data_IF_535889859544
#
_entry.id   IF_535889859544
#
_cell.length_a   1.000
_cell.length_b   1.000
_cell.length_c   1.000
_cell.angle_alpha   90.00
_cell.angle_beta   90.00
_cell.angle_gamma   90.00
#
_symmetry.space_group_name_H-M   'P 1'
#
loop_
_entity.id
_entity.type
_entity.pdbx_description
1 polymer ?
#
# COMPACT_ATOMS: atom_id res chain seq x y z
N UNK A 1 0.55 -1.13 -11.08
CA UNK A 1 1.57 -0.31 -9.88
C UNK A 1 1.12 -0.16 -8.81
N UNK A 2 2.09 0.06 -7.65
CA UNK A 2 1.99 0.23 -6.28
C UNK A 2 1.75 1.64 -5.92
N UNK A 3 1.22 1.95 -4.94
CA UNK A 3 0.74 3.26 -4.52
C UNK A 3 1.28 3.52 -2.56
N UNK A 4 2.36 3.91 -2.54
CA UNK A 4 2.85 3.83 -0.77
C UNK A 4 2.88 5.27 -0.37
N UNK A 5 2.67 5.80 1.03
CA UNK A 5 2.77 6.81 1.74
C UNK A 5 4.19 7.15 2.10
N UNK A 6 5.29 5.97 1.81
CA UNK A 6 6.66 5.85 2.11
C UNK A 6 7.13 6.76 1.58
N UNK A 7 8.53 7.48 1.92
CA UNK A 7 9.76 8.47 1.12
C UNK A 7 10.07 7.68 0.12
N UNK A 8 9.90 8.88 -1.25
CA UNK A 8 10.76 8.40 -2.39
C UNK A 8 12.09 7.47 -2.42
N UNK A 9 13.01 8.35 -1.65
CA UNK A 9 14.46 8.00 -1.45
C UNK A 9 13.89 6.25 -0.87
N UNK A 10 13.30 5.93 -0.25
CA UNK A 10 12.93 3.98 0.78
C UNK A 10 12.44 3.18 -0.32
N UNK A 11 11.26 4.06 -1.52
CA UNK A 11 10.87 3.39 -2.74
C UNK A 11 11.93 3.27 -3.66
N UNK A 12 12.69 4.08 -4.37
CA UNK A 12 13.63 3.90 -4.79
C UNK A 12 14.53 2.63 -4.30
N UNK A 13 15.02 2.87 -3.34
CA UNK A 13 15.93 1.24 -2.58
C UNK A 13 15.47 -0.19 -2.56
N UNK A 14 13.93 0.22 -2.13
CA UNK A 14 13.10 -1.39 -2.64
C UNK A 14 12.82 -1.66 -4.03
N UNK A 15 12.66 -1.03 -5.01
CA UNK A 15 12.45 -0.89 -6.19
C UNK A 15 13.64 -1.84 -6.99
N UNK A 16 15.09 -0.91 -6.44
CA UNK A 16 15.78 -1.38 -6.93
C UNK A 16 16.66 -2.84 -6.40
N UNK A 17 16.31 -2.75 -5.13
CA UNK A 17 16.53 -4.12 -4.43
C UNK A 17 15.96 -5.42 -4.77
N UNK A 18 14.89 -5.40 -5.10
CA UNK A 18 13.57 -6.29 -5.56
C UNK A 18 13.74 -6.31 -7.31
N UNK A 19 14.17 -5.37 -7.86
CA UNK A 19 14.17 -5.20 -9.43
C UNK A 19 13.03 -5.21 -10.19
N UNK A 20 11.87 -4.02 -9.53
CA UNK A 20 10.41 -4.15 -10.09
C UNK A 20 10.40 -3.84 -10.94
N UNK A 21 9.45 -4.45 -12.08
CA UNK A 21 9.18 -3.85 -13.61
C UNK A 21 7.92 -3.00 -13.68
N UNK A 22 7.51 -2.55 -12.37
CA UNK A 22 6.36 -1.33 -12.10
C UNK A 22 6.57 -0.27 -11.33
N UNK A 23 5.95 0.86 -11.85
CA UNK A 23 6.36 2.23 -11.05
C UNK A 23 5.81 1.97 -9.57
N UNK A 24 6.43 2.50 -8.31
CA UNK A 24 5.75 2.62 -7.10
C UNK A 24 5.56 4.38 -6.81
N UNK A 25 3.95 4.30 -7.01
CA UNK A 25 3.93 6.05 -6.74
C UNK A 25 3.89 6.14 -5.46
N UNK A 26 4.45 7.49 -4.72
CA UNK A 26 4.48 7.96 -3.72
C UNK A 26 2.67 8.68 -3.36
N UNK A 27 2.58 8.94 -1.81
CA UNK A 27 1.38 9.52 -1.69
C UNK A 27 1.38 9.93 -0.48
N UNK A 28 2.41 11.11 -0.02
CA UNK A 28 2.95 11.72 0.94
C UNK A 28 1.33 11.76 1.38
N UNK A 29 1.33 11.42 3.10
CA UNK A 29 0.06 11.68 3.96
C UNK A 29 -1.16 11.03 3.88
N UNK A 30 -0.45 10.18 3.28
CA UNK A 30 -1.96 9.09 3.01
C UNK A 30 -3.19 10.13 1.94
N UNK A 31 -3.08 11.20 1.36
CA UNK A 31 -3.93 11.60 0.65
C UNK A 31 -5.11 11.11 -0.37
N UNK A 32 -4.10 10.30 -1.39
CA UNK A 32 -5.05 8.71 -1.97
C UNK A 32 -5.96 7.59 -1.43
N UNK A 33 -5.19 7.57 -0.54
CA UNK A 33 -5.38 6.23 0.51
C UNK A 33 -6.89 6.66 0.95
N UNK A 34 -6.93 8.19 1.49
CA UNK A 34 -8.36 8.79 2.18
C UNK A 34 -9.23 8.73 1.22
N UNK A 35 -9.10 9.28 -0.07
CA UNK A 35 -10.07 9.21 -0.73
C UNK A 35 -10.74 8.19 -0.75
N UNK A 36 -9.99 6.88 -0.93
CA UNK A 36 -10.72 5.26 -0.90
C UNK A 36 -11.05 4.55 0.52
N UNK A 37 -10.98 5.78 1.85
CA UNK A 37 -11.59 5.81 2.83
C UNK A 37 -10.47 4.18 3.27
N UNK A 38 -9.06 4.24 3.31
CA UNK A 38 -8.17 2.70 3.54
C UNK A 38 -7.17 3.57 4.82
N UNK A 39 -7.33 4.84 5.48
CA UNK A 39 -6.23 5.22 6.46
C UNK A 39 -6.80 4.55 8.04
N UNK A 40 -5.67 3.81 8.43
CA UNK A 40 -6.32 3.67 9.90
C UNK A 40 -5.24 4.04 10.77
N UNK A 41 -5.21 4.90 11.83
CA UNK A 41 -4.46 5.38 12.74
C UNK A 41 -3.44 4.26 13.59
N UNK A 42 -2.69 4.51 13.62
CA UNK A 42 -1.68 3.08 14.69
C UNK A 42 -1.24 3.96 15.90
N UNK A 43 -2.21 3.32 16.86
CA UNK A 43 -2.07 3.29 18.43
C UNK A 43 -0.50 3.75 18.79
N UNK A 44 -0.46 5.19 19.02
CA UNK A 44 0.89 5.59 19.94
C UNK A 44 1.84 4.05 20.93
N UNK A 45 1.29 3.51 21.20
CA UNK A 45 1.59 2.08 22.29
C UNK A 45 2.65 1.17 21.10
N UNK A 46 1.78 0.68 19.83
CA UNK A 46 2.09 0.10 19.13
C UNK A 46 3.26 1.21 18.15
N UNK A 47 3.25 1.94 17.65
CA UNK A 47 4.56 3.22 17.47
C UNK A 47 5.36 2.72 17.86
N UNK A 48 5.48 3.13 19.28
CA UNK A 48 6.44 2.34 20.46
C UNK A 48 7.28 1.24 20.15
N UNK A 49 6.39 0.18 20.01
CA UNK A 49 6.88 -1.59 20.12
C UNK A 49 7.65 -1.57 18.70
N UNK A 50 7.05 -0.53 17.55
CA UNK A 50 7.48 -0.62 16.26
C UNK A 50 9.44 0.18 16.16
N UNK A 51 9.40 1.32 16.80
CA UNK A 51 10.52 2.09 16.95
C UNK A 51 11.25 0.98 17.94
N UNK A 52 10.96 0.28 18.98
CA UNK A 52 11.98 -0.80 19.50
C UNK A 52 12.43 -1.80 18.51
N UNK A 53 12.04 -1.96 17.49
CA UNK A 53 12.29 -2.96 16.31
C UNK A 53 13.12 -2.03 15.09
N UNK A 54 13.37 -1.06 15.27
CA UNK A 54 13.89 0.10 14.44
C UNK A 54 12.87 0.40 13.15
N UNK A 55 11.60 0.41 13.40
CA UNK A 55 10.75 0.76 12.84
C UNK A 55 10.55 2.15 12.93
N UNK A 56 10.07 2.98 12.04
CA UNK A 56 9.99 4.63 12.62
C UNK A 56 9.05 5.05 12.04
N UNK A 57 7.54 5.08 11.33
CA UNK A 57 6.83 5.37 10.74
C UNK A 57 7.36 6.76 10.35
N UNK A 58 7.52 8.04 10.97
CA UNK A 58 7.70 9.16 11.22
C UNK A 58 8.68 9.57 10.11
N UNK A 59 10.20 8.76 9.93
CA UNK A 59 11.15 8.66 9.39
C UNK A 59 10.66 8.12 8.21
N UNK A 60 9.93 6.98 8.23
CA UNK A 60 9.59 6.40 6.48
C UNK A 60 8.74 7.05 5.98
N UNK A 61 8.05 7.71 6.24
CA UNK A 61 6.57 8.30 5.80
C UNK A 61 6.73 9.58 5.44
N UNK A 62 7.66 10.50 6.32
CA UNK A 62 8.03 12.03 6.29
C UNK A 62 6.85 12.27 6.82
N UNK A 63 6.12 11.89 7.84
CA UNK A 63 4.70 12.05 8.65
C UNK A 63 4.37 11.57 9.72
N UNK A 64 3.98 12.70 10.50
CA UNK A 64 4.00 12.49 12.18
C UNK A 64 2.20 11.69 12.18
N UNK A 65 1.64 11.93 11.28
CA UNK A 65 0.42 11.85 11.27
C UNK A 65 0.09 10.07 12.30
N UNK A 66 0.97 9.26 12.15
CA UNK A 66 0.99 7.87 12.99
C UNK A 66 -0.13 7.22 11.93
N UNK A 67 -0.75 7.97 10.75
CA UNK A 67 -1.49 6.83 9.83
C UNK A 67 -1.06 6.42 8.82
N UNK A 68 -1.82 5.10 8.29
CA UNK A 68 -1.04 4.37 7.39
C UNK A 68 -2.20 3.71 6.68
N UNK A 69 -2.53 2.89 5.31
CA UNK A 69 -3.18 3.13 4.43
C UNK A 69 -3.26 1.27 5.06
N UNK A 70 -4.48 1.00 4.76
CA UNK A 70 -4.93 -0.20 4.93
C UNK A 70 -4.33 -1.71 3.73
N UNK A 71 -3.85 -2.33 3.83
CA UNK A 71 -3.08 -3.00 2.35
C UNK A 71 -4.90 -3.59 1.60
N UNK A 72 -4.49 -2.88 0.44
CA UNK A 72 -5.57 -3.05 -0.36
C UNK A 72 -5.31 -3.61 -1.91
N UNK A 73 -5.73 -4.41 -2.66
CA UNK A 73 -5.57 -4.35 -4.28
C UNK A 73 -6.59 -4.20 -5.13
N UNK A 74 -6.66 -3.41 -5.96
CA UNK A 74 -7.51 -2.93 -7.02
C UNK A 74 -7.51 -3.24 -8.59
N UNK A 75 -8.57 -3.87 -8.81
CA UNK A 75 -8.19 -4.07 -10.36
C UNK A 75 -9.26 -2.95 -11.33
N UNK A 76 -8.38 -2.27 -12.01
CA UNK A 76 -9.40 -1.38 -13.06
C UNK A 76 -9.60 -1.26 -13.92
N UNK A 77 -10.67 -1.50 -14.54
CA UNK A 77 -11.01 -1.63 -16.15
C UNK A 77 -10.27 -0.24 -16.64
N UNK A 78 -10.37 -0.58 -18.30
CA UNK A 78 -10.00 0.01 -19.09
C UNK A 78 -11.18 1.50 -19.26
N UNK A 79 -11.87 1.48 -18.66
CA UNK A 79 -13.27 2.26 -18.21
C UNK A 79 -12.96 3.39 -17.09
N UNK A 80 -11.87 2.74 -16.29
CA UNK A 80 -11.27 3.79 -15.11
C UNK A 80 -12.67 3.33 -14.16
N UNK A 81 -12.99 2.18 -14.08
CA UNK A 81 -14.10 1.30 -12.98
C UNK A 81 -13.39 0.68 -12.38
N UNK A 82 -13.66 0.44 -10.98
CA UNK A 82 -12.89 -0.82 -10.18
C UNK A 82 -13.99 -2.07 -10.66
N UNK A 83 -13.18 -3.06 -10.86
CA UNK A 83 -13.55 -4.29 -11.05
C UNK A 83 -13.77 -5.32 -10.13
N UNK A 84 -12.18 -5.22 -9.38
CA UNK A 84 -12.31 -6.31 -8.14
C UNK A 84 -11.39 -5.16 -7.18
N UNK A 85 -11.62 -5.73 -5.88
CA UNK A 85 -11.07 -4.85 -5.13
C UNK A 85 -10.72 -5.71 -3.53
N UNK A 86 -9.82 -5.93 -3.28
CA UNK A 86 -9.32 -6.93 -1.64
C UNK A 86 -8.65 -5.72 -0.71
N UNK A 87 -9.44 -5.51 -0.02
CA UNK A 87 -9.43 -4.53 1.45
C UNK A 87 -8.98 -5.38 2.52
N UNK A 88 -8.15 -5.50 3.30
CA UNK A 88 -8.23 -6.66 4.47
C UNK A 88 -7.25 -5.61 5.63
N UNK A 89 -8.08 -5.38 6.51
CA UNK A 89 -6.90 -4.78 7.74
C UNK A 89 -5.92 -5.66 8.41
N UNK A 90 -6.25 -7.06 8.27
CA UNK A 90 -5.30 -7.62 8.84
C UNK A 90 -4.39 -7.92 7.24
N UNK A 91 -3.12 -7.67 7.56
CA UNK A 91 -2.03 -7.70 6.49
C UNK A 91 -1.74 -9.08 6.20
N UNK A 92 -2.33 -10.20 6.85
CA UNK A 92 -1.86 -11.75 6.59
C UNK A 92 -2.35 -12.04 5.43
N UNK A 93 -3.67 -11.86 5.36
CA UNK A 93 -4.67 -11.87 4.73
C UNK A 93 -4.67 -11.45 3.40
N UNK A 94 -3.78 -11.49 2.69
CA UNK A 94 -3.72 -11.17 1.43
C UNK A 94 -4.12 -11.98 0.31
N UNK A 95 -4.71 -11.62 -1.01
CA UNK A 95 -4.85 -12.81 -1.98
C UNK A 95 -3.48 -12.97 -2.43
N UNK A 96 -3.37 -14.11 -2.91
CA UNK A 96 -2.20 -14.66 -3.83
C UNK A 96 -2.46 -14.40 -5.05
N UNK A 97 -1.33 -13.49 -5.88
CA UNK A 97 -0.34 -13.03 -6.86
C UNK A 97 -1.52 -13.64 -8.09
N UNK A 98 -1.23 -15.18 -7.42
CA UNK A 98 -2.61 -16.06 -8.94
C UNK A 98 -4.03 -15.72 -8.77
N UNK A 99 -4.63 -15.59 -8.06
CA UNK A 99 -5.88 -15.04 -7.52
C UNK A 99 -6.26 -13.80 -8.39
N UNK A 100 -5.57 -12.69 -8.50
CA UNK A 100 -5.46 -11.57 -8.87
C UNK A 100 -5.48 -11.81 -10.36
N UNK A 101 -4.24 -12.38 -10.74
CA UNK A 101 -4.19 -12.59 -12.41
C UNK A 101 -5.23 -13.62 -12.84
N UNK A 102 -6.16 -14.20 -12.12
CA UNK A 102 -7.02 -15.04 -13.09
C UNK A 102 -8.56 -13.90 -12.51
N UNK A 103 -8.77 -13.12 -11.70
CA UNK A 103 -9.27 -12.25 -12.36
C UNK A 103 -9.65 -11.11 -13.05
N UNK A 104 -8.22 -10.91 -13.50
CA UNK A 104 -7.80 -9.73 -14.59
C UNK A 104 -7.79 -10.41 -15.89
N UNK A 105 -7.45 -11.60 -15.56
CA UNK A 105 -8.32 -12.59 -17.56
C UNK A 105 -9.28 -12.61 -17.47
N UNK A 106 -10.22 -12.89 -16.66
CA UNK A 106 -11.73 -13.15 -16.80
C UNK A 106 -12.24 -11.90 -17.32
N UNK A 107 -11.54 -10.89 -16.86
CA UNK A 107 -11.83 -9.32 -17.16
C UNK A 107 -11.78 -8.83 -18.64
N UNK A 108 -10.58 -9.73 -18.98
CA UNK A 108 -10.35 -9.46 -20.35
C UNK A 108 -10.82 -10.47 -21.90
N UNK A 109 -11.76 -11.74 -20.67
CA UNK A 109 -12.62 -12.69 -21.93
C UNK A 109 -13.70 -11.99 -22.07
#
# INVERSE_FOLDING_TARGET
MAISPIEKRFSRKVAEKLGLGFPILGDPGNRVAKQFELVVRIPEELQETYRGFGIDFERINGDASGTLPMPARYIVGSDGIIRHADVNLDHTCRPEPAETVAHLKALNN
#
